data_IF_564768252499
#
_entry.id   IF_564768252499
#
_cell.length_a   1.000
_cell.length_b   1.000
_cell.length_c   1.000
_cell.angle_alpha   90.00
_cell.angle_beta   90.00
_cell.angle_gamma   90.00
#
_symmetry.space_group_name_H-M   'P 1'
#
loop_
_entity.id
_entity.type
_entity.pdbx_description
1 polymer ?
#
# COMPACT_ATOMS: atom_id res chain seq x y z
N UNK A 1 18.10 -9.98 14.93
CA UNK A 1 18.27 -10.26 13.30
C UNK A 1 19.74 -11.56 13.04
N UNK A 2 20.48 -11.27 13.57
CA UNK A 2 21.37 -12.44 13.90
C UNK A 2 21.26 -13.57 14.12
N UNK A 3 20.57 -13.35 15.37
CA UNK A 3 19.80 -15.06 15.88
C UNK A 3 18.35 -15.47 15.50
N UNK A 4 17.71 -14.74 14.60
CA UNK A 4 17.04 -15.02 13.40
C UNK A 4 17.10 -15.81 12.51
N UNK A 5 18.27 -14.99 11.74
CA UNK A 5 18.77 -15.81 10.83
C UNK A 5 19.43 -17.06 11.28
N UNK A 6 20.01 -17.35 12.07
CA UNK A 6 20.68 -18.52 12.56
C UNK A 6 19.37 -19.83 13.23
N UNK A 7 18.56 -19.52 13.58
CA UNK A 7 17.27 -19.76 13.94
C UNK A 7 16.40 -20.54 12.74
N UNK A 8 16.69 -19.11 11.60
CA UNK A 8 15.52 -19.90 10.69
C UNK A 8 16.38 -20.93 9.65
N UNK A 9 17.43 -21.06 9.48
CA UNK A 9 18.45 -21.79 8.76
C UNK A 9 18.39 -23.20 9.33
N UNK A 10 17.70 -23.08 10.92
CA UNK A 10 17.15 -24.70 11.26
C UNK A 10 16.04 -25.13 10.65
N UNK A 11 15.26 -24.37 10.53
CA UNK A 11 14.18 -24.47 9.76
C UNK A 11 14.33 -24.64 7.84
N UNK A 12 15.23 -23.86 7.58
CA UNK A 12 15.29 -23.40 6.07
C UNK A 12 16.78 -23.75 6.27
N UNK A 13 17.37 -25.34 5.12
CA UNK A 13 18.60 -24.83 5.58
C UNK A 13 19.67 -24.16 4.40
N UNK A 14 20.43 -23.50 4.56
CA UNK A 14 21.08 -22.69 3.88
C UNK A 14 20.70 -21.16 3.71
N UNK A 15 19.65 -20.60 4.68
CA UNK A 15 19.27 -19.45 5.15
C UNK A 15 20.06 -18.53 5.56
N UNK A 16 21.26 -18.80 6.29
CA UNK A 16 22.72 -18.24 6.29
C UNK A 16 23.59 -18.35 5.72
N UNK A 17 23.11 -18.69 4.84
CA UNK A 17 24.63 -18.54 3.60
C UNK A 17 25.49 -17.15 3.10
N UNK A 18 26.55 -17.41 3.16
CA UNK A 18 27.54 -16.24 2.73
C UNK A 18 27.35 -15.81 1.55
N UNK A 19 26.50 -16.35 0.71
CA UNK A 19 26.34 -16.20 -0.53
C UNK A 19 24.98 -14.98 -0.30
N UNK A 20 23.93 -15.61 0.45
CA UNK A 20 22.83 -15.09 0.34
C UNK A 20 23.02 -13.31 0.82
N UNK A 21 22.16 -12.49 0.04
CA UNK A 21 21.75 -11.03 0.14
C UNK A 21 21.19 -10.68 1.24
N UNK A 22 21.57 -9.87 2.16
CA UNK A 22 20.71 -9.33 2.81
C UNK A 22 20.01 -8.01 2.17
N UNK A 23 19.43 -8.11 2.34
CA UNK A 23 18.25 -6.60 1.79
C UNK A 23 17.28 -6.27 2.65
N UNK A 24 16.69 -5.20 2.99
CA UNK A 24 16.44 -5.10 4.24
C UNK A 24 14.96 -3.98 2.98
N UNK A 25 13.62 -3.79 3.04
CA UNK A 25 12.97 -3.20 2.31
C UNK A 25 13.53 -1.72 3.42
N UNK A 26 12.84 -0.10 2.90
CA UNK A 26 12.32 0.86 3.20
C UNK A 26 11.39 0.81 3.94
N UNK A 27 11.02 0.40 5.01
CA UNK A 27 9.67 0.41 6.30
C UNK A 27 9.25 2.01 6.29
N UNK A 28 7.80 2.15 5.70
CA UNK A 28 7.18 3.28 6.07
C UNK A 28 6.31 2.73 6.74
N UNK A 29 6.22 2.76 8.32
CA UNK A 29 5.11 2.39 9.33
C UNK A 29 3.90 3.29 9.18
N UNK A 30 3.82 4.49 8.98
CA UNK A 30 2.46 5.44 8.95
C UNK A 30 2.35 6.26 7.63
N UNK A 31 1.24 5.74 6.82
CA UNK A 31 1.14 7.02 6.44
C UNK A 31 -0.53 7.55 7.07
N UNK A 32 -0.27 9.14 6.89
CA UNK A 32 -1.34 9.74 6.77
C UNK A 32 -2.43 9.49 6.16
N UNK A 33 -3.55 8.78 6.89
CA UNK A 33 -4.65 8.59 6.13
C UNK A 33 -5.49 10.02 6.32
N UNK A 34 -5.77 10.28 4.97
CA UNK A 34 -6.43 11.05 4.56
C UNK A 34 -8.19 10.87 4.94
N UNK A 35 -8.50 11.97 5.19
CA UNK A 35 -9.89 11.69 6.16
C UNK A 35 -10.84 11.80 4.56
N UNK A 36 -11.79 10.98 4.19
CA UNK A 36 -12.49 10.62 3.37
C UNK A 36 -13.60 10.55 3.62
N UNK A 37 -14.80 10.60 2.78
CA UNK A 37 -16.22 9.68 2.97
C UNK A 37 -16.46 8.51 2.18
N UNK A 38 -17.13 8.07 2.05
CA UNK A 38 -17.94 6.51 1.59
C UNK A 38 -17.63 6.95 0.10
N UNK A 39 -17.72 8.21 -0.85
CA UNK A 39 -17.58 8.36 -1.53
C UNK A 39 -16.61 8.28 -2.18
N UNK A 40 -15.08 8.59 -1.38
CA UNK A 40 -13.79 8.75 -2.05
C UNK A 40 -13.49 10.48 -2.47
N UNK A 41 -14.32 11.41 -1.53
CA UNK A 41 -14.34 13.00 -1.45
C UNK A 41 -13.28 13.30 -0.09
N UNK A 42 -12.47 13.94 -0.39
CA UNK A 42 -11.67 14.87 0.61
C UNK A 42 -12.76 16.02 1.29
N UNK A 43 -12.05 16.95 2.32
CA UNK A 43 -12.60 17.70 2.43
C UNK A 43 -12.47 19.26 1.45
N UNK A 44 -12.06 18.85 0.74
CA UNK A 44 -11.72 20.04 -0.57
C UNK A 44 -12.06 19.47 -1.80
N UNK A 45 -12.93 20.57 -2.30
CA UNK A 45 -14.41 19.98 -3.46
C UNK A 45 -12.91 19.79 -4.71
N UNK A 46 -13.29 18.58 -5.21
CA UNK A 46 -12.25 18.39 -6.37
C UNK A 46 -11.28 17.73 -6.20
N UNK A 47 -10.68 17.86 -5.02
CA UNK A 47 -9.20 17.27 -4.49
C UNK A 47 -9.60 15.59 -4.30
N UNK A 48 -8.88 14.68 -4.79
CA UNK A 48 -9.58 13.03 -4.14
C UNK A 48 -8.26 12.58 -4.51
N UNK A 49 -8.19 11.63 -3.12
CA UNK A 49 -6.84 11.22 -2.40
C UNK A 49 -7.00 9.57 -2.64
N UNK A 50 -6.52 8.84 -3.43
CA UNK A 50 -6.71 7.24 -4.23
C UNK A 50 -5.24 6.65 -4.02
N UNK A 51 -5.39 5.30 -3.69
CA UNK A 51 -4.43 4.69 -3.55
C UNK A 51 -3.07 4.97 -2.37
N UNK A 52 -1.96 4.56 -2.13
CA UNK A 52 -1.49 4.57 -1.36
C UNK A 52 -1.14 6.02 -0.64
N UNK A 53 -1.49 7.15 -1.30
CA UNK A 53 -1.45 8.17 -0.72
C UNK A 53 -1.94 8.72 -0.11
N UNK A 54 -3.70 7.69 -0.54
CA UNK A 54 -4.70 8.47 0.83
C UNK A 54 -4.41 7.85 2.00
N UNK A 55 -3.49 6.75 2.38
CA UNK A 55 -3.63 6.01 3.39
C UNK A 55 -4.73 4.79 3.76
N UNK A 56 -5.33 4.72 2.89
CA UNK A 56 -6.13 3.95 3.26
C UNK A 56 -5.94 2.58 2.35
N UNK A 57 -5.20 2.47 1.33
CA UNK A 57 -4.82 1.49 0.63
C UNK A 57 -3.26 0.69 0.98
N UNK A 58 -2.86 -0.41 1.08
CA UNK A 58 -1.63 -1.15 1.42
C UNK A 58 -1.26 -2.02 0.26
N UNK A 59 -1.32 -1.67 -1.37
CA UNK A 59 -1.32 -2.77 -2.31
C UNK A 59 -1.76 -2.37 -3.91
N UNK A 60 -1.12 -2.87 -4.75
CA UNK A 60 -1.67 -3.19 -5.90
C UNK A 60 -3.09 -2.85 -6.34
N UNK A 61 -3.81 -3.99 -5.56
CA UNK A 61 -5.69 -4.11 -5.83
C UNK A 61 -5.96 -3.58 -4.94
N UNK A 62 -5.89 -3.04 -3.58
CA UNK A 62 -6.64 -1.76 -3.07
C UNK A 62 -6.61 -0.90 -3.84
N UNK A 63 -5.08 0.18 -4.49
CA UNK A 63 -5.23 1.13 -4.90
C UNK A 63 -5.94 1.25 -6.31
N UNK A 64 -6.18 0.39 -7.42
CA UNK A 64 -7.30 0.13 -8.38
C UNK A 64 -8.14 -0.25 -8.25
N UNK A 65 -8.90 -0.47 -7.61
CA UNK A 65 -10.55 -0.63 -7.39
C UNK A 65 -10.28 0.75 -6.66
N UNK A 66 -9.57 1.78 -6.04
CA UNK A 66 -10.07 2.89 -5.54
C UNK A 66 -9.50 4.04 -7.06
N UNK A 67 -9.24 3.46 -8.15
CA UNK A 67 -9.07 4.55 -9.32
C UNK A 67 -10.58 3.67 -10.07
N UNK A 68 -10.61 2.60 -10.55
CA UNK A 68 -11.74 2.36 -11.36
C UNK A 68 -12.90 2.97 -10.92
N UNK A 69 -12.87 2.99 -9.26
CA UNK A 69 -14.46 3.27 -8.86
C UNK A 69 -14.43 4.48 -9.03
N UNK A 70 -13.42 5.95 -9.06
CA UNK A 70 -13.57 7.00 -8.69
C UNK A 70 -13.18 7.48 -10.28
N UNK A 71 -12.71 6.86 -10.95
CA UNK A 71 -12.94 7.06 -12.54
C UNK A 71 -14.84 6.80 -13.10
N UNK A 72 -15.25 5.45 -12.81
CA UNK A 72 -16.67 5.82 -13.07
C UNK A 72 -18.11 6.64 -12.52
N UNK A 73 -17.09 6.93 -11.35
CA UNK A 73 -17.99 8.17 -10.93
C UNK A 73 -17.88 9.65 -11.21
N UNK A 74 -16.31 10.14 -12.03
CA UNK A 74 -16.55 10.87 -12.67
C UNK A 74 -17.07 11.32 -13.89
N UNK A 75 -17.06 10.41 -14.48
CA UNK A 75 -17.45 9.64 -15.88
C UNK A 75 -19.04 9.88 -16.14
N UNK A 76 -19.73 9.62 -14.84
CA UNK A 76 -21.11 9.37 -14.38
C UNK A 76 -21.55 10.94 -14.09
N UNK A 77 -20.53 11.53 -13.96
CA UNK A 77 -20.59 13.12 -13.34
C UNK A 77 -21.06 13.79 -14.42
N UNK A 78 -19.91 13.78 -15.28
CA UNK A 78 -19.87 14.12 -16.50
C UNK A 78 -21.26 13.88 -17.88
N UNK A 79 -21.65 12.92 -17.55
CA UNK A 79 -22.70 12.38 -18.51
C UNK A 79 -24.22 13.25 -17.85
N UNK A 80 -24.43 13.75 -16.66
CA UNK A 80 -25.53 14.14 -16.19
C UNK A 80 -25.41 15.71 -16.56
#
# INVERSE_FOLDING_TARGET
>A
IIEFIKMLDVVVPGFASTETLLYSPELKFYSNKVKMDENLNTNIKGLHCLGDSSGWTRGLMMASVMGVLMGQKLSDAENN
#
